data_IF_900689472216
#
_entry.id   IF_900689472216
#
_cell.length_a   1.000
_cell.length_b   1.000
_cell.length_c   1.000
_cell.angle_alpha   90.00
_cell.angle_beta   90.00
_cell.angle_gamma   90.00
#
_symmetry.space_group_name_H-M   'P 1'
#
loop_
_entity.id
_entity.type
_entity.pdbx_description
1 polymer ?
#
# COMPACT_ATOMS: atom_id res chain seq x y z
N UNK A 1 -1.13 15.84 14.33
CA UNK A 1 -2.26 15.22 13.77
C UNK A 1 -2.13 14.14 13.72
N UNK A 2 -2.27 12.61 13.92
CA UNK A 2 -2.46 11.40 12.96
C UNK A 2 -3.64 11.05 11.98
N UNK A 3 -3.89 12.07 11.11
CA UNK A 3 -5.51 11.64 10.97
C UNK A 3 -5.14 10.83 9.54
N UNK A 4 -6.29 10.30 9.29
CA UNK A 4 -5.59 9.39 7.49
C UNK A 4 -5.54 10.32 6.64
N UNK A 5 -5.20 9.74 5.73
CA UNK A 5 -5.11 10.50 4.33
C UNK A 5 -6.00 10.35 3.28
N UNK A 6 -7.00 11.17 2.26
CA UNK A 6 -8.29 10.96 1.78
C UNK A 6 -7.78 11.58 -0.06
N UNK A 7 -7.42 9.67 -0.61
CA UNK A 7 -6.84 10.42 -1.89
C UNK A 7 -8.26 10.26 -2.90
N UNK A 8 -8.51 10.64 -3.64
CA UNK A 8 -9.47 10.16 -4.55
C UNK A 8 -9.16 10.74 -6.47
N UNK A 9 -9.95 10.78 -6.84
CA UNK A 9 -9.77 11.18 -8.25
C UNK A 9 -11.16 12.20 -8.75
N UNK A 10 -11.05 13.17 -8.96
CA UNK A 10 -12.27 13.84 -9.35
C UNK A 10 -13.68 13.33 -9.61
N UNK A 11 -14.62 13.61 -8.52
CA UNK A 11 -16.23 13.12 -8.27
C UNK A 11 -15.91 11.69 -8.10
N UNK A 12 -14.88 11.04 -7.28
CA UNK A 12 -14.70 9.33 -7.14
C UNK A 12 -14.53 9.60 -5.25
N UNK A 13 -15.19 8.09 -5.02
CA UNK A 13 -14.95 8.27 -3.29
C UNK A 13 -13.96 8.08 -2.86
N UNK A 14 -13.52 9.02 -1.87
CA UNK A 14 -12.39 9.08 -1.72
C UNK A 14 -11.48 7.38 -0.83
N UNK A 15 -10.31 6.76 -1.37
CA UNK A 15 -9.55 5.97 -0.64
C UNK A 15 -8.78 6.54 1.00
N UNK A 16 -9.45 6.00 1.98
CA UNK A 16 -8.72 6.60 3.29
C UNK A 16 -7.70 5.69 3.55
N UNK A 17 -6.50 6.52 3.48
CA UNK A 17 -4.79 5.90 3.54
C UNK A 17 -4.72 6.24 4.97
N UNK A 18 -3.95 5.54 6.26
CA UNK A 18 -3.25 6.07 7.16
C UNK A 18 -2.02 6.28 6.65
N UNK A 19 -1.77 7.51 7.31
CA UNK A 19 -0.34 8.27 7.16
C UNK A 19 0.84 7.06 7.51
N UNK A 20 0.79 6.24 8.47
CA UNK A 20 1.56 4.93 8.77
C UNK A 20 1.93 4.04 7.20
N UNK A 21 0.92 3.99 6.99
CA UNK A 21 1.29 3.10 5.58
C UNK A 21 1.96 3.81 4.67
N UNK A 22 1.51 5.14 4.33
CA UNK A 22 2.39 5.82 3.49
C UNK A 22 3.96 5.96 3.73
N UNK A 23 3.90 6.00 4.88
CA UNK A 23 5.26 6.44 6.12
C UNK A 23 6.07 5.07 5.43
N UNK A 24 4.96 4.10 5.77
CA UNK A 24 6.09 2.22 5.01
C UNK A 24 6.03 2.42 4.08
N UNK A 25 5.36 2.34 3.12
CA UNK A 25 5.74 2.71 1.83
C UNK A 25 6.30 3.14 1.08
N UNK A 26 6.95 4.40 1.70
CA UNK A 26 8.34 5.49 1.09
C UNK A 26 9.01 4.53 0.30
N UNK A 27 9.34 5.02 -1.40
CA UNK A 27 10.19 4.80 -2.12
C UNK A 27 11.86 5.20 -2.36
N UNK A 28 11.87 6.08 -1.45
CA UNK A 28 12.89 6.96 -1.26
C UNK A 28 14.30 6.07 -0.85
N UNK A 29 15.28 6.15 -1.48
CA UNK A 29 16.20 4.86 -1.00
C UNK A 29 16.54 5.39 0.32
N UNK A 30 16.17 6.15 1.38
CA UNK A 30 16.87 5.76 3.11
C UNK A 30 15.34 4.74 3.79
N UNK A 31 14.62 4.83 3.08
CA UNK A 31 13.04 3.76 3.49
C UNK A 31 12.90 2.90 2.57
N UNK A 32 13.78 2.59 1.27
CA UNK A 32 13.85 1.38 0.27
C UNK A 32 14.60 1.02 -0.44
N UNK A 33 15.09 -0.46 -0.93
CA UNK A 33 15.94 -0.93 -1.67
C UNK A 33 15.44 -1.32 -2.81
N UNK A 34 15.86 -0.52 -3.83
CA UNK A 34 15.32 -0.82 -5.32
C UNK A 34 15.78 -2.35 -5.69
N UNK A 35 17.08 -2.52 -5.54
CA UNK A 35 17.53 -3.67 -6.14
C UNK A 35 17.40 -4.77 -5.63
N UNK A 36 16.81 -4.88 -4.33
CA UNK A 36 16.02 -5.86 -3.71
C UNK A 36 14.72 -6.16 -3.39
N UNK A 37 13.89 -5.09 -3.83
CA UNK A 37 12.80 -4.54 -3.67
C UNK A 37 12.32 -4.78 -1.90
N UNK A 38 13.08 -4.64 -1.20
CA UNK A 38 13.14 -4.92 0.16
C UNK A 38 12.83 -3.32 1.29
N UNK A 39 12.03 -3.03 1.85
CA UNK A 39 12.08 -1.99 2.41
C UNK A 39 12.81 -1.92 3.91
N UNK A 40 13.15 -0.67 3.79
CA UNK A 40 14.43 -0.36 5.22
C UNK A 40 13.50 0.43 6.30
N UNK A 41 12.33 0.50 6.42
CA UNK A 41 12.06 1.00 7.33
C UNK A 41 11.59 0.21 8.81
N UNK A 42 12.02 1.01 10.06
CA UNK A 42 11.64 0.43 11.18
C UNK A 42 10.50 0.72 11.74
N UNK A 43 9.80 -0.75 11.86
CA UNK A 43 8.21 -0.63 12.25
C UNK A 43 8.54 -0.24 13.91
N UNK A 44 9.30 0.28 14.52
CA UNK A 44 9.17 0.44 15.79
C UNK A 44 9.03 2.19 15.68
N UNK A 45 9.93 2.57 15.02
CA UNK A 45 9.65 4.49 15.09
C UNK A 45 9.11 5.14 13.82
N UNK A 46 7.93 3.88 13.29
CA UNK A 46 7.24 3.75 12.22
C UNK A 46 6.55 5.41 12.17
N UNK A 47 5.78 5.15 13.76
CA UNK A 47 4.46 5.84 13.97
C UNK A 47 4.52 6.93 14.56
N UNK A 48 5.92 7.24 14.96
CA UNK A 48 6.84 8.71 15.10
C UNK A 48 6.93 8.95 14.08
N UNK A 49 7.27 8.42 13.14
CA UNK A 49 7.88 9.30 11.76
C UNK A 49 6.92 9.61 11.08
N UNK A 50 5.50 9.22 10.95
CA UNK A 50 4.18 9.19 10.22
C UNK A 50 3.83 10.35 10.74
N UNK A 51 4.31 11.79 10.80
CA UNK A 51 3.90 13.11 10.92
C UNK A 51 3.86 13.99 9.82
N UNK A 52 3.15 15.02 9.03
CA UNK A 52 3.05 16.06 8.88
C UNK A 52 2.95 17.31 9.45
N UNK A 53 3.86 18.72 9.04
CA UNK A 53 3.36 19.28 9.51
C UNK A 53 2.15 20.63 9.05
N UNK A 54 1.44 20.03 8.09
CA UNK A 54 0.32 20.98 7.39
C UNK A 54 -0.02 20.31 5.86
N UNK A 55 -0.66 20.94 5.82
CA UNK A 55 -1.15 20.83 4.21
C UNK A 55 -0.37 21.52 3.06
N UNK A 56 0.22 22.38 3.48
CA UNK A 56 1.77 22.69 3.05
C UNK A 56 2.63 21.97 2.31
N UNK A 57 2.51 20.96 3.13
CA UNK A 57 3.39 18.72 3.32
C UNK A 57 3.20 18.20 2.20
N UNK A 58 1.78 18.37 1.52
CA UNK A 58 1.33 17.48 0.88
C UNK A 58 1.12 17.89 -0.38
N UNK A 59 1.32 17.87 -1.64
CA UNK A 59 1.04 18.59 -2.97
C UNK A 59 0.90 17.35 -3.90
N UNK A 60 0.38 17.65 -5.09
CA UNK A 60 0.13 16.98 -6.16
C UNK A 60 0.77 17.09 -6.86
N UNK A 61 1.81 16.53 -7.68
CA UNK A 61 3.14 16.48 -8.85
C UNK A 61 2.36 16.46 -9.84
N UNK A 62 2.06 16.88 -11.36
CA UNK A 62 1.70 17.12 -12.46
C UNK A 62 0.51 16.20 -12.57
N UNK A 63 -0.36 16.38 -11.94
CA UNK A 63 -1.82 15.81 -11.57
C UNK A 63 -2.04 14.17 -11.18
N UNK A 64 -0.74 13.99 -10.85
CA UNK A 64 -0.48 11.81 -11.11
C UNK A 64 0.32 11.30 -9.99
N UNK A 65 0.81 12.55 -9.14
CA UNK A 65 1.50 11.32 -8.05
C UNK A 65 1.31 12.42 -6.93
N UNK A 66 0.95 11.70 -5.64
CA UNK A 66 1.05 12.24 -4.65
C UNK A 66 2.22 12.96 -3.93
N UNK A 67 2.98 13.72 -3.75
CA UNK A 67 3.87 14.16 -2.72
C UNK A 67 3.46 14.89 -1.35
N UNK A 68 4.70 13.99 -0.16
CA UNK A 68 4.22 14.30 0.75
C UNK A 68 5.68 14.49 1.74
N UNK A 69 6.02 15.67 2.29
CA UNK A 69 7.11 16.03 3.01
C UNK A 69 6.89 15.58 4.20
N UNK A 70 7.73 14.75 5.07
CA UNK A 70 7.46 14.06 6.53
C UNK A 70 8.06 15.22 7.26
N UNK A 71 8.20 15.46 9.04
CA UNK A 71 8.67 16.45 9.65
C UNK A 71 10.15 15.82 9.63
N UNK A 72 10.33 14.40 9.59
CA UNK A 72 11.56 14.16 9.52
C UNK A 72 12.40 14.71 8.53
N UNK A 73 11.74 15.19 7.26
CA UNK A 73 12.49 16.08 6.38
C UNK A 73 12.62 14.90 4.84
N UNK A 74 12.16 13.64 5.31
CA UNK A 74 11.91 12.66 4.36
C UNK A 74 10.73 12.92 3.48
N UNK A 75 11.37 12.47 2.04
CA UNK A 75 9.89 12.37 0.66
C UNK A 75 9.24 11.38 0.36
N UNK A 76 7.82 11.19 0.12
CA UNK A 76 7.46 10.43 -0.22
C UNK A 76 7.10 10.67 -1.82
N UNK A 77 6.83 10.03 -2.91
CA UNK A 77 6.13 10.24 -4.12
C UNK A 77 5.40 8.50 -3.96
N UNK A 78 4.08 9.13 -4.69
CA UNK A 78 3.47 7.87 -4.82
C UNK A 78 2.40 8.01 -6.12
N UNK A 79 2.63 7.26 -7.23
CA UNK A 79 1.60 7.61 -7.89
C UNK A 79 0.04 7.56 -7.80
N UNK A 80 -0.47 8.42 -7.93
CA UNK A 80 -2.16 8.13 -7.49
C UNK A 80 -2.60 6.76 -7.85
N UNK A 81 -2.00 6.43 -9.47
CA UNK A 81 -3.06 5.48 -10.05
C UNK A 81 -2.98 3.62 -9.21
N UNK A 82 -1.24 4.04 -8.69
CA UNK A 82 -1.04 2.95 -7.81
C UNK A 82 -1.53 2.90 -6.66
N UNK A 83 -1.94 4.08 -5.98
CA UNK A 83 -2.80 3.92 -4.37
C UNK A 83 -4.04 3.42 -5.04
N UNK A 84 -4.66 3.99 -5.71
CA UNK A 84 -6.16 3.83 -5.91
C UNK A 84 -6.39 2.46 -6.52
N UNK A 85 -5.51 1.77 -7.11
CA UNK A 85 -5.62 0.28 -8.26
C UNK A 85 -5.05 -0.94 -6.72
N UNK A 86 -4.16 -0.68 -5.61
CA UNK A 86 -3.77 -1.23 -4.99
C UNK A 86 -4.70 -1.43 -3.63
N UNK A 87 -5.69 -0.47 -3.74
CA UNK A 87 -6.72 -0.35 -2.80
C UNK A 87 -7.33 -1.71 -2.45
N UNK A 88 -7.24 -2.83 -2.22
CA UNK A 88 -8.49 -3.88 -1.60
C UNK A 88 -9.01 -3.25 -0.71
N UNK A 89 -10.33 -2.90 -0.97
CA UNK A 89 -11.33 -2.40 -0.36
C UNK A 89 -11.86 -4.12 0.23
N UNK A 90 -12.05 -4.24 1.61
CA UNK A 90 -12.28 -6.48 2.33
C UNK A 90 -13.31 -6.32 1.45
N UNK A 91 -13.02 -6.98 0.43
CA UNK A 91 -14.27 -7.69 0.02
C UNK A 91 -14.04 -9.18 0.32
N UNK A 92 -15.06 -9.80 0.41
CA UNK A 92 -14.69 -11.25 0.50
C UNK A 92 -14.41 -12.42 -0.52
N UNK A 93 -13.00 -12.61 -0.22
CA UNK A 93 -12.55 -13.45 -1.00
C UNK A 93 -14.09 -14.62 -1.32
N UNK A 94 -14.53 -15.21 -2.18
CA UNK A 94 -14.92 -16.22 -2.64
C UNK A 94 -13.54 -17.42 -2.47
N UNK A 95 -13.21 -17.91 -1.55
CA UNK A 95 -11.99 -19.07 -1.04
C UNK A 95 -12.50 -20.37 -2.10
N UNK A 96 -13.69 -20.49 -2.23
CA UNK A 96 -14.38 -22.01 -2.72
C UNK A 96 -13.47 -21.72 -4.80
N UNK A 97 -13.38 -20.61 -5.16
CA UNK A 97 -12.86 -20.31 -6.23
C UNK A 97 -11.22 -20.34 -6.79
N UNK A 98 -10.48 -21.02 -5.31
CA UNK A 98 -9.29 -20.85 -5.50
C UNK A 98 -8.69 -22.25 -4.44
N UNK A 99 -9.27 -22.53 -3.59
CA UNK A 99 -9.32 -23.92 -2.82
C UNK A 99 -10.40 -24.94 -2.95
N UNK A 100 -9.80 -26.00 -3.15
CA UNK A 100 -10.64 -27.30 -3.16
C UNK A 100 -10.25 -28.01 -2.04
N UNK A 101 -11.11 -28.25 -0.71
CA UNK A 101 -10.18 -29.10 0.88
C UNK A 101 -9.71 -30.60 0.09
N UNK A 102 -9.35 -30.75 0.65
CA UNK A 102 -8.74 -32.53 0.46
C UNK A 102 -9.49 -33.28 0.18
N UNK A 103 -10.42 -33.26 1.69
CA UNK A 103 -11.46 -34.03 1.68
C UNK A 103 -12.68 -33.94 0.95
N UNK A 104 -12.87 -33.34 0.03
CA UNK A 104 -14.05 -32.69 -1.23
C UNK A 104 -13.45 -33.34 -2.33
N UNK A 105 -12.12 -33.66 -2.32
CA UNK A 105 -11.29 -34.28 -3.88
C UNK A 105 -11.66 -35.43 -4.25
N UNK A 106 -11.89 -36.00 -5.32
CA UNK A 106 -12.46 -36.90 -5.86
C UNK A 106 -10.68 -37.89 -5.99
N UNK A 107 -10.56 -39.05 -5.94
CA UNK A 107 -8.93 -39.93 -6.23
C UNK A 107 -8.47 -39.13 -8.18
N UNK A 108 -9.71 -39.26 -8.73
CA UNK A 108 -9.21 -39.03 -10.15
C UNK A 108 -9.06 -37.59 -10.04
N UNK A 109 -9.18 -36.72 -9.37
CA UNK A 109 -9.10 -34.96 -9.33
C UNK A 109 -7.22 -35.16 -8.12
N UNK A 110 -6.62 -36.25 -8.00
CA UNK A 110 -5.38 -36.13 -7.31
C UNK A 110 -3.99 -35.41 -8.24
N UNK A 111 -3.65 -34.34 -8.13
CA UNK A 111 -2.73 -34.12 -8.87
C UNK A 111 -1.40 -34.85 -9.47
N UNK A 112 -1.13 -35.63 -10.60
CA UNK A 112 -0.60 -36.79 -11.15
C UNK A 112 0.53 -35.93 -11.80
N UNK A 113 2.10 -35.37 -11.30
CA UNK A 113 3.16 -35.26 -11.98
C UNK A 113 3.42 -36.11 -12.65
N UNK A 114 3.18 -36.18 -14.23
CA UNK A 114 3.65 -37.20 -15.23
C UNK A 114 5.25 -36.64 -15.37
N UNK A 115 5.94 -37.89 -15.11
CA UNK A 115 7.67 -38.00 -15.11
C UNK A 115 8.06 -38.26 -16.70
#
# INVERSE_FOLDING_TARGET
>A
MNRPMHVKRKDEKPLVVPLVWLRDHCRDPRSYNEATNQRKSNAVDLMGKAKVEGMQSVSIIDGTKLAILWKDGLQSEFPIDDLLSSSQVDQSVDLTKYVIPWKQMNEDELPRMQM
#
